data_IF_337164361096
#
_entry.id   IF_337164361096
#
_cell.length_a   1.000
_cell.length_b   1.000
_cell.length_c   1.000
_cell.angle_alpha   90.00
_cell.angle_beta   90.00
_cell.angle_gamma   90.00
#
_symmetry.space_group_name_H-M   'P 1'
#
loop_
_entity.id
_entity.type
_entity.pdbx_description
1 polymer ?
#
# COMPACT_ATOMS: atom_id res chain seq x y z
N UNK A 1 20.17 -14.27 -18.91
CA UNK A 1 19.54 -13.18 -19.07
C UNK A 1 19.58 -12.29 -20.25
N UNK A 2 18.66 -11.39 -21.07
CA UNK A 2 19.18 -10.93 -22.16
C UNK A 2 18.66 -9.21 -21.77
N UNK A 3 19.35 -8.53 -22.60
CA UNK A 3 19.35 -7.30 -22.36
C UNK A 3 19.49 -6.38 -23.72
N UNK A 4 18.15 -6.17 -24.45
CA UNK A 4 17.95 -5.22 -25.98
C UNK A 4 17.75 -4.23 -25.85
N UNK A 5 18.73 -3.12 -25.84
CA UNK A 5 18.58 -1.43 -26.40
C UNK A 5 18.25 -0.87 -27.16
N UNK A 6 16.98 -0.09 -27.51
CA UNK A 6 16.79 0.24 -28.67
C UNK A 6 17.38 1.67 -28.93
N UNK A 7 18.09 2.02 -29.50
CA UNK A 7 18.56 3.27 -29.64
C UNK A 7 18.17 4.10 -30.82
N UNK A 8 17.81 5.35 -31.17
CA UNK A 8 17.41 5.92 -32.53
C UNK A 8 18.73 7.21 -32.69
N UNK A 9 19.24 6.31 -33.68
CA UNK A 9 20.72 6.77 -34.40
C UNK A 9 20.57 7.89 -35.29
N UNK A 10 19.13 7.95 -36.02
CA UNK A 10 18.54 9.19 -36.69
C UNK A 10 17.06 9.31 -36.46
N UNK A 11 16.44 10.49 -36.56
CA UNK A 11 15.24 10.96 -36.09
C UNK A 11 14.36 10.24 -37.16
N UNK A 12 15.16 10.10 -38.49
CA UNK A 12 14.12 9.41 -39.69
C UNK A 12 13.67 8.17 -39.41
N UNK A 13 14.50 7.49 -38.75
CA UNK A 13 14.28 5.97 -38.05
C UNK A 13 13.34 5.74 -37.03
N UNK A 14 12.60 6.69 -37.05
CA UNK A 14 11.97 6.50 -35.31
C UNK A 14 10.44 5.60 -35.67
N UNK A 15 10.08 5.15 -36.49
CA UNK A 15 9.30 4.73 -37.22
C UNK A 15 9.55 3.07 -37.14
N UNK A 16 11.14 3.26 -37.25
CA UNK A 16 11.39 1.56 -37.31
C UNK A 16 11.82 1.10 -36.20
N UNK A 17 11.94 2.08 -35.24
CA UNK A 17 12.70 1.83 -33.87
C UNK A 17 11.22 1.26 -33.49
N UNK A 18 10.19 2.17 -33.24
CA UNK A 18 9.29 1.51 -32.22
C UNK A 18 8.66 0.63 -33.15
N UNK A 19 8.39 0.20 -34.49
CA UNK A 19 8.12 -0.66 -35.29
C UNK A 19 8.45 -2.17 -34.91
N UNK A 20 9.66 -2.21 -34.02
CA UNK A 20 10.83 -3.36 -33.62
C UNK A 20 10.31 -3.16 -32.66
N UNK A 21 10.35 -2.46 -31.53
CA UNK A 21 9.91 -2.41 -30.26
C UNK A 21 8.67 -3.09 -29.87
N UNK A 22 7.91 -2.69 -30.75
CA UNK A 22 6.40 -3.37 -30.77
C UNK A 22 6.01 -4.96 -31.57
N UNK A 23 7.19 -5.17 -31.92
CA UNK A 23 7.75 -6.65 -32.69
C UNK A 23 8.06 -7.49 -31.11
N UNK A 24 9.19 -6.83 -30.69
CA UNK A 24 9.75 -7.49 -29.31
C UNK A 24 8.29 -8.26 -28.22
N UNK A 25 7.46 -7.00 -27.73
CA UNK A 25 6.45 -7.20 -27.26
C UNK A 25 5.38 -8.79 -27.26
N UNK A 26 5.67 -8.55 -28.79
CA UNK A 26 4.59 -9.92 -29.18
C UNK A 26 5.50 -11.14 -28.10
N UNK A 27 4.13 -11.56 -27.89
CA UNK A 27 4.03 -12.71 -26.93
C UNK A 27 4.32 -12.46 -25.80
N UNK A 28 4.52 -11.19 -25.15
CA UNK A 28 4.86 -11.30 -23.89
C UNK A 28 3.57 -11.04 -22.98
N UNK A 29 3.37 -11.41 -21.57
CA UNK A 29 2.34 -11.67 -21.06
C UNK A 29 2.30 -10.25 -19.79
N UNK A 30 2.85 -9.15 -19.68
CA UNK A 30 3.53 -8.35 -19.00
C UNK A 30 4.42 -7.24 -19.09
N UNK A 31 4.44 -6.25 -18.61
CA UNK A 31 5.82 -5.27 -18.62
C UNK A 31 6.16 -5.19 -16.94
N UNK A 32 7.07 -4.72 -16.75
CA UNK A 32 7.80 -4.14 -15.79
C UNK A 32 8.57 -2.90 -16.28
N UNK A 33 7.76 -1.48 -15.14
CA UNK A 33 9.27 -1.01 -15.52
C UNK A 33 9.18 0.02 -13.68
N UNK A 34 9.56 1.27 -13.83
CA UNK A 34 10.19 2.06 -12.46
C UNK A 34 9.10 3.55 -12.95
N UNK A 35 8.01 3.91 -12.45
CA UNK A 35 7.06 4.46 -12.82
C UNK A 35 6.66 5.04 -14.34
N UNK A 36 6.83 3.96 -14.77
CA UNK A 36 6.66 4.38 -16.34
C UNK A 36 5.29 4.38 -16.57
N UNK A 37 3.97 3.85 -16.18
CA UNK A 37 2.63 4.38 -16.11
C UNK A 37 2.63 6.27 -16.47
N UNK A 38 3.39 7.13 -15.68
CA UNK A 38 3.38 8.38 -15.28
C UNK A 38 4.30 8.80 -16.22
N UNK A 39 5.15 8.01 -16.86
CA UNK A 39 6.48 8.82 -17.64
C UNK A 39 6.24 7.80 -19.17
N UNK A 40 7.29 6.56 -18.65
CA UNK A 40 7.49 6.05 -20.03
C UNK A 40 6.25 5.89 -21.35
N UNK A 41 5.23 4.78 -20.65
CA UNK A 41 4.49 4.23 -21.87
C UNK A 41 3.49 5.40 -22.54
N UNK A 42 3.52 6.65 -21.67
CA UNK A 42 2.47 8.02 -22.21
C UNK A 42 3.45 8.22 -23.22
N UNK A 43 4.93 8.27 -23.12
CA UNK A 43 5.54 9.06 -24.26
C UNK A 43 5.61 8.08 -25.34
N UNK A 44 5.72 6.84 -25.46
CA UNK A 44 5.70 5.55 -26.15
C UNK A 44 4.69 5.20 -27.28
N UNK A 45 3.57 5.73 -26.18
CA UNK A 45 1.95 5.77 -27.09
C UNK A 45 1.58 6.63 -27.93
N UNK A 46 2.12 7.91 -27.22
CA UNK A 46 1.91 9.40 -28.15
C UNK A 46 3.18 9.05 -29.86
N UNK A 47 4.10 8.45 -29.66
CA UNK A 47 5.04 8.38 -30.66
C UNK A 47 4.55 7.32 -32.00
N UNK A 48 3.68 6.41 -30.91
CA UNK A 48 3.48 4.83 -32.04
C UNK A 48 2.15 5.74 -32.99
N UNK A 49 1.55 6.46 -31.50
CA UNK A 49 0.02 6.82 -32.42
C UNK A 49 0.27 7.70 -33.62
N UNK A 50 1.56 8.73 -33.77
CA UNK A 50 2.17 10.04 -34.51
C UNK A 50 2.51 8.92 -35.81
N UNK A 51 3.53 7.97 -35.20
CA UNK A 51 3.83 6.56 -36.59
C UNK A 51 2.97 5.86 -37.52
N UNK A 52 1.39 6.12 -36.65
CA UNK A 52 0.65 5.30 -36.96
C UNK A 52 1.01 3.70 -36.86
N UNK A 53 1.61 3.47 -35.47
CA UNK A 53 2.11 2.39 -35.33
C UNK A 53 1.11 1.21 -34.47
N UNK A 54 0.89 0.26 -34.52
CA UNK A 54 0.12 -0.50 -33.53
C UNK A 54 1.08 -1.23 -32.40
N UNK A 55 0.52 -0.74 -31.22
CA UNK A 55 1.57 -1.63 -30.30
C UNK A 55 0.80 -1.96 -29.03
N UNK A 56 0.18 -3.40 -29.56
CA UNK A 56 -0.65 -3.84 -28.18
C UNK A 56 -0.10 -4.38 -27.15
N UNK A 57 1.55 -4.52 -26.89
CA UNK A 57 2.07 -4.34 -25.65
C UNK A 57 1.88 -3.52 -24.57
N UNK A 58 1.48 -2.15 -25.06
CA UNK A 58 1.31 -1.29 -24.15
C UNK A 58 0.31 -1.05 -23.36
N UNK A 59 -0.57 -2.19 -23.55
CA UNK A 59 -2.06 -2.80 -22.84
C UNK A 59 -2.04 -3.85 -22.13
N UNK A 60 -0.61 -4.38 -22.26
CA UNK A 60 -0.54 -5.71 -21.12
C UNK A 60 -0.71 -5.49 -20.14
N UNK A 61 -1.14 -6.28 -18.95
CA UNK A 61 -0.88 -6.26 -17.30
C UNK A 61 0.63 -5.62 -17.14
N UNK A 62 0.98 -4.22 -16.31
CA UNK A 62 1.68 -3.42 -16.18
C UNK A 62 2.18 -3.12 -14.56
N UNK A 63 3.31 -4.35 -13.83
CA UNK A 63 3.82 -3.96 -12.70
C UNK A 63 4.75 -2.70 -12.70
N UNK A 64 4.28 -1.88 -12.61
CA UNK A 64 4.94 -0.58 -11.89
C UNK A 64 5.92 -0.53 -10.92
N UNK A 65 6.71 -0.94 -10.32
CA UNK A 65 7.56 -0.76 -8.88
C UNK A 65 7.30 0.53 -8.35
N UNK A 66 7.47 1.41 -8.95
CA UNK A 66 7.14 2.57 -8.06
C UNK A 66 6.15 2.55 -7.12
N UNK A 67 4.93 2.21 -8.02
CA UNK A 67 3.61 1.85 -6.70
C UNK A 67 3.99 0.70 -6.29
N UNK A 68 4.49 -0.25 -6.12
CA UNK A 68 4.46 -1.43 -5.77
C UNK A 68 5.85 -0.94 -4.56
N UNK A 69 6.66 -0.32 -4.51
CA UNK A 69 7.49 -0.27 -3.78
C UNK A 69 6.66 1.09 -2.54
N UNK A 70 6.10 2.07 -3.10
CA UNK A 70 5.40 3.24 -2.26
C UNK A 70 4.20 2.57 -1.37
N UNK A 71 3.55 1.09 -1.87
CA UNK A 71 2.78 0.56 -0.98
C UNK A 71 2.85 -0.26 -0.25
N UNK A 72 3.90 -0.72 -0.47
CA UNK A 72 4.78 -1.90 0.85
C UNK A 72 5.75 -1.68 1.67
N UNK A 73 6.53 -0.48 1.28
CA UNK A 73 7.78 0.19 2.18
C UNK A 73 7.22 1.13 2.48
N UNK A 74 6.94 1.83 4.02
CA UNK A 74 6.90 3.45 4.31
C UNK A 74 7.74 4.11 4.97
N UNK A 75 7.68 5.30 5.29
CA UNK A 75 9.15 6.25 5.74
C UNK A 75 10.02 6.98 5.17
N UNK A 76 10.44 5.85 3.76
CA UNK A 76 11.34 6.51 2.82
C UNK A 76 11.21 8.40 2.55
N UNK A 77 12.26 9.09 2.57
CA UNK A 77 12.34 9.97 2.52
C UNK A 77 11.90 10.41 0.61
N UNK A 78 12.11 9.72 -0.27
CA UNK A 78 11.80 9.62 -1.41
C UNK A 78 11.74 8.92 -1.86
N UNK A 79 11.01 8.27 -3.46
CA UNK A 79 10.81 6.88 -3.70
C UNK A 79 11.54 6.94 -5.31
N UNK A 80 12.59 8.02 -5.00
CA UNK A 80 13.55 7.89 -7.03
C UNK A 80 14.30 6.45 -6.34
N UNK A 81 14.45 6.14 -8.14
CA UNK A 81 14.90 4.85 -8.08
C UNK A 81 16.31 4.72 -7.26
N UNK A 82 17.19 5.66 -7.31
CA UNK A 82 18.48 5.75 -6.44
C UNK A 82 18.30 5.77 -5.04
N UNK A 83 16.90 6.10 -4.65
CA UNK A 83 16.89 6.30 -3.38
C UNK A 83 16.98 4.87 -2.70
N UNK A 84 15.99 3.90 -4.06
CA UNK A 84 15.08 2.91 -3.49
C UNK A 84 15.87 1.45 -3.80
N UNK A 85 16.94 1.78 -4.72
CA UNK A 85 18.47 1.15 -4.54
C UNK A 85 19.43 0.97 -3.66
N UNK A 86 19.79 2.23 -2.88
CA UNK A 86 20.43 2.41 -1.53
C UNK A 86 19.74 1.69 -0.49
N UNK A 87 18.17 1.41 -0.35
CA UNK A 87 17.27 1.55 0.65
C UNK A 87 17.21 -0.22 0.19
N UNK A 88 16.96 -0.61 -0.80
CA UNK A 88 16.41 -2.23 -1.02
C UNK A 88 17.39 -3.11 -1.43
N UNK A 89 18.51 -2.53 -1.80
CA UNK A 89 19.51 -3.34 -2.86
C UNK A 89 20.53 -2.93 -2.09
N UNK A 90 21.42 -2.00 -1.46
CA UNK A 90 22.67 -1.22 -0.62
C UNK A 90 23.24 -1.26 -1.91
N UNK A 91 22.84 -0.67 -2.83
CA UNK A 91 23.51 -0.48 -4.36
C UNK A 91 23.78 1.39 -4.00
N UNK A 92 25.01 2.09 -4.05
CA UNK A 92 25.51 3.45 -4.20
C UNK A 92 25.93 3.41 -5.53
N UNK A 93 25.34 4.61 -6.25
CA UNK A 93 25.58 4.97 -7.08
C UNK A 93 26.10 5.98 -7.07
N UNK A 94 28.04 5.93 -8.13
CA UNK A 94 28.30 7.01 -8.49
C UNK A 94 27.59 7.78 -9.55
N UNK A 95 27.11 8.88 -9.67
CA UNK A 95 26.48 9.82 -10.63
C UNK A 95 27.39 10.31 -12.25
N UNK A 96 27.93 9.56 -12.70
CA UNK A 96 28.72 9.47 -13.89
C UNK A 96 28.28 11.00 -14.55
N UNK A 97 27.34 10.82 -15.29
CA UNK A 97 26.41 12.01 -15.53
C UNK A 97 25.17 12.48 -15.29
N UNK A 98 25.40 13.69 -14.62
CA UNK A 98 23.85 13.96 -14.22
C UNK A 98 23.10 13.78 -15.62
N UNK A 99 21.77 13.68 -15.72
CA UNK A 99 20.24 13.04 -15.84
C UNK A 99 20.14 14.47 -17.15
N UNK A 100 20.14 15.41 -16.62
CA UNK A 100 19.97 17.32 -17.53
C UNK A 100 20.75 17.12 -18.84
N UNK A 101 21.95 16.71 -18.79
CA UNK A 101 23.34 16.49 -19.39
C UNK A 101 22.80 15.44 -20.87
N UNK A 102 22.18 14.18 -20.63
CA UNK A 102 21.73 13.44 -21.83
C UNK A 102 21.32 13.56 -22.69
N UNK A 103 20.50 15.26 -22.74
CA UNK A 103 19.84 15.22 -24.16
C UNK A 103 20.47 15.92 -24.94
N UNK A 104 21.97 16.71 -24.18
CA UNK A 104 22.77 17.50 -24.86
C UNK A 104 23.80 16.36 -25.47
N UNK A 105 24.20 15.05 -25.38
CA UNK A 105 25.01 14.05 -25.36
C UNK A 105 24.28 13.52 -26.42
N UNK A 106 22.96 13.45 -26.10
CA UNK A 106 22.20 12.83 -27.37
C UNK A 106 22.58 13.02 -28.49
N UNK A 107 22.17 14.89 -28.98
CA UNK A 107 22.16 15.50 -30.60
C UNK A 107 24.07 15.16 -30.49
N UNK A 108 24.49 15.75 -29.21
CA UNK A 108 26.03 15.69 -30.52
C UNK A 108 26.30 14.45 -30.82
N UNK A 109 26.04 13.35 -30.28
CA UNK A 109 26.21 11.95 -31.00
C UNK A 109 25.73 11.29 -31.85
N UNK A 110 24.71 11.90 -31.74
CA UNK A 110 23.18 11.68 -33.39
C UNK A 110 24.14 12.88 -34.87
N UNK A 111 24.63 13.61 -34.11
CA UNK A 111 25.45 15.00 -35.17
C UNK A 111 26.92 13.85 -35.78
N UNK A 112 27.45 13.96 -34.72
CA UNK A 112 29.07 13.50 -34.99
C UNK A 112 28.93 12.16 -35.48
N UNK A 113 28.22 11.25 -35.08
CA UNK A 113 28.10 9.88 -35.13
C UNK A 113 28.90 8.56 -34.42
N UNK A 114 29.78 9.39 -33.54
CA UNK A 114 29.91 9.04 -32.51
C UNK A 114 29.69 8.83 -30.82
N UNK A 115 29.53 7.52 -31.13
CA UNK A 115 28.00 7.31 -29.45
C UNK A 115 29.29 6.88 -28.40
N UNK A 116 30.77 7.14 -28.59
CA UNK A 116 31.20 6.90 -26.94
C UNK A 116 30.92 7.66 -26.15
N UNK A 117 30.71 8.81 -26.20
CA UNK A 117 29.77 9.73 -25.40
C UNK A 117 28.92 9.17 -24.14
N UNK A 118 28.10 8.38 -25.15
CA UNK A 118 26.75 7.79 -24.81
C UNK A 118 26.72 6.36 -23.96
N UNK A 119 27.96 5.49 -24.14
CA UNK A 119 28.67 4.74 -23.15
C UNK A 119 27.67 4.73 -21.78
N UNK A 120 28.54 5.36 -21.06
CA UNK A 120 28.17 5.08 -19.87
C UNK A 120 26.37 5.24 -19.42
N UNK A 121 25.82 6.52 -20.37
CA UNK A 121 24.45 6.14 -20.43
C UNK A 121 23.64 5.12 -20.53
N UNK A 122 24.53 3.90 -21.52
CA UNK A 122 23.58 2.92 -22.15
C UNK A 122 23.75 1.84 -20.61
N UNK A 123 25.35 2.11 -20.08
CA UNK A 123 25.48 1.03 -18.99
C UNK A 123 24.67 1.39 -18.01
N UNK A 124 24.37 3.14 -17.72
CA UNK A 124 22.85 2.57 -16.68
C UNK A 124 21.83 2.48 -17.19
N UNK A 125 21.56 2.51 -18.19
CA UNK A 125 20.10 2.22 -18.44
C UNK A 125 20.19 0.42 -18.12
N UNK A 126 21.19 -0.78 -18.47
CA UNK A 126 21.13 -1.53 -18.31
C UNK A 126 21.10 -1.95 -16.54
N UNK A 127 21.78 -0.59 -15.84
CA UNK A 127 22.14 -0.88 -14.38
C UNK A 127 20.37 -0.75 -13.76
N UNK A 128 19.71 0.10 -14.65
CA UNK A 128 18.45 0.64 -14.04
C UNK A 128 17.44 -0.81 -14.03
N UNK A 129 17.49 -1.27 -15.56
CA UNK A 129 16.98 -2.50 -15.78
C UNK A 129 17.40 -3.79 -14.95
N UNK A 130 18.53 -3.70 -14.34
CA UNK A 130 18.41 -4.95 -13.36
C UNK A 130 18.13 -5.08 -11.95
N UNK A 131 18.16 -3.35 -11.48
CA UNK A 131 17.96 -2.93 -10.35
C UNK A 131 15.98 -3.17 -10.02
N UNK A 132 15.63 -3.35 -11.37
CA UNK A 132 13.62 -3.35 -11.62
C UNK A 132 13.89 -4.90 -11.03
N UNK A 133 14.42 -6.23 -11.32
CA UNK A 133 14.76 -7.15 -10.93
C UNK A 133 14.96 -7.58 -9.44
N UNK A 134 15.63 -7.17 -8.60
CA UNK A 134 16.20 -6.85 -7.36
C UNK A 134 15.18 -6.02 -6.38
N UNK A 135 14.28 -4.98 -7.34
CA UNK A 135 13.41 -4.40 -6.70
C UNK A 135 12.16 -4.99 -6.56
N UNK A 136 11.94 -6.13 -7.65
CA UNK A 136 11.10 -7.33 -7.97
C UNK A 136 10.77 -8.14 -6.77
N UNK A 137 12.02 -8.97 -6.51
CA UNK A 137 12.60 -10.06 -5.48
C UNK A 137 12.53 -9.60 -4.36
N UNK A 138 12.78 -7.56 -4.26
CA UNK A 138 12.76 -7.52 -2.50
C UNK A 138 11.25 -7.34 -2.60
N UNK A 139 10.65 -7.09 -2.90
CA UNK A 139 8.89 -6.52 -2.98
C UNK A 139 8.08 -7.85 -3.13
N UNK A 140 8.73 -9.01 -3.68
CA UNK A 140 8.17 -9.83 -3.43
C UNK A 140 8.70 -10.77 -2.14
N UNK A 141 9.87 -10.50 -1.77
CA UNK A 141 9.95 -11.43 -0.26
C UNK A 141 9.36 -10.95 0.69
N UNK A 142 8.38 -9.27 0.76
CA UNK A 142 8.40 -8.56 1.88
C UNK A 142 6.98 -9.37 2.17
N UNK A 143 6.15 -9.79 1.43
CA UNK A 143 5.19 -11.02 1.29
C UNK A 143 5.75 -12.28 2.37
N UNK A 144 6.85 -12.55 2.65
CA UNK A 144 7.34 -13.95 2.98
C UNK A 144 8.43 -13.60 4.64
N UNK A 145 8.75 -12.36 4.45
CA UNK A 145 9.54 -12.09 5.68
C UNK A 145 8.85 -11.00 6.19
N UNK A 146 8.25 -11.10 7.39
CA UNK A 146 7.90 -10.27 7.90
C UNK A 146 7.96 -9.54 9.42
N UNK A 147 8.91 -10.59 10.23
CA UNK A 147 9.41 -10.66 11.57
C UNK A 147 10.06 -9.27 11.47
N UNK A 148 9.76 -8.60 12.64
CA UNK A 148 10.34 -7.43 13.29
C UNK A 148 10.50 -5.85 12.39
N UNK A 149 9.06 -6.19 11.32
CA UNK A 149 9.26 -5.32 10.16
C UNK A 149 7.95 -3.86 11.93
N UNK A 150 8.31 -2.31 10.97
CA UNK A 150 7.74 -1.87 11.85
C UNK A 150 6.24 -2.12 11.73
N UNK A 151 5.46 -1.54 12.59
CA UNK A 151 4.09 -2.16 12.69
C UNK A 151 2.91 -1.07 10.99
N UNK A 152 3.76 -0.23 10.68
CA UNK A 152 3.49 0.82 9.53
C UNK A 152 3.17 0.01 7.84
N UNK A 153 4.76 -0.49 7.97
CA UNK A 153 5.19 -1.58 7.24
C UNK A 153 4.13 -2.84 6.48
N UNK A 154 4.06 -3.36 8.15
CA UNK A 154 3.45 -4.47 8.44
C UNK A 154 1.83 -4.43 7.94
N UNK A 155 1.38 -3.47 8.34
CA UNK A 155 -0.55 -3.15 7.94
C UNK A 155 -0.60 -2.88 6.62
N UNK A 156 0.69 -2.15 5.69
CA UNK A 156 0.84 -1.45 4.03
C UNK A 156 0.60 -3.38 3.25
N UNK A 157 1.58 -4.44 4.44
CA UNK A 157 1.32 -5.69 3.50
C UNK A 157 -0.01 -6.33 3.57
N UNK A 158 -0.15 -6.14 4.98
CA UNK A 158 -1.81 -6.93 5.44
C UNK A 158 -2.76 -6.31 4.39
N UNK A 159 -2.61 -5.21 4.10
CA UNK A 159 -3.20 -3.93 3.31
C UNK A 159 -3.63 -4.91 2.07
N UNK A 160 -2.14 -5.03 1.41
CA UNK A 160 -1.72 -5.57 -0.30
C UNK A 160 -2.31 -6.82 -0.28
N UNK A 161 -2.39 -7.60 0.81
CA UNK A 161 -2.52 -9.17 0.28
C UNK A 161 -4.39 -9.10 0.70
N UNK A 162 -5.17 -8.16 1.69
CA UNK A 162 -6.36 -7.85 1.56
C UNK A 162 -6.61 -7.61 0.42
N UNK A 163 -6.50 -6.69 -0.42
CA UNK A 163 -7.05 -6.02 -1.37
C UNK A 163 -6.55 -7.03 -2.63
N UNK A 164 -5.99 -7.57 -2.58
CA UNK A 164 -5.51 -8.84 -3.51
C UNK A 164 -6.00 -10.35 -3.50
N UNK A 165 -6.85 -10.13 -1.82
CA UNK A 165 -7.79 -11.25 -1.50
C UNK A 165 -7.33 -12.25 -1.14
N UNK A 166 -6.26 -12.78 -0.68
CA UNK A 166 -5.30 -13.30 -0.03
C UNK A 166 -5.90 -13.10 1.59
N UNK A 167 -6.99 -13.57 2.23
CA UNK A 167 -7.45 -13.15 3.43
C UNK A 167 -6.99 -14.20 4.54
N UNK A 168 -6.44 -15.42 3.99
CA UNK A 168 -5.84 -16.55 4.96
C UNK A 168 -4.27 -15.45 5.24
N UNK A 169 -3.76 -15.32 4.53
CA UNK A 169 -2.22 -14.88 5.06
C UNK A 169 -2.51 -13.42 5.82
N UNK A 170 -3.23 -12.64 4.86
CA UNK A 170 -3.68 -11.32 5.87
C UNK A 170 -3.96 -11.01 7.36
N UNK A 171 -4.69 -12.37 7.79
CA UNK A 171 -5.22 -12.72 8.86
C UNK A 171 -4.00 -13.58 9.45
N UNK A 172 -2.95 -14.41 8.99
CA UNK A 172 -2.54 -15.27 9.52
C UNK A 172 -1.15 -13.95 10.07
N UNK A 173 -0.65 -12.93 9.42
CA UNK A 173 0.06 -12.20 9.54
C UNK A 173 -0.67 -11.31 10.61
N UNK A 174 -1.12 -10.61 10.43
CA UNK A 174 -1.89 -9.93 11.06
C UNK A 174 -2.58 -10.22 12.99
N UNK A 175 -2.69 -11.61 12.82
CA UNK A 175 -2.79 -12.21 14.20
C UNK A 175 -1.21 -12.23 15.28
N UNK A 176 -0.32 -12.18 14.24
CA UNK A 176 1.44 -12.64 14.73
C UNK A 176 1.72 -10.89 14.99
N UNK A 177 1.23 -9.94 14.35
CA UNK A 177 1.36 -8.74 14.46
C UNK A 177 0.95 -8.25 15.63
N UNK A 178 -0.06 -9.01 16.32
CA UNK A 178 -0.84 -8.31 17.66
C UNK A 178 -0.14 -8.58 19.07
N UNK A 179 0.17 -9.72 18.58
CA UNK A 179 1.20 -10.51 19.57
C UNK A 179 2.70 -9.55 20.55
N UNK A 180 3.22 -8.74 19.50
CA UNK A 180 3.81 -8.60 19.78
C UNK A 180 3.66 -6.74 21.00
N UNK A 181 4.22 -6.65 21.92
CA UNK A 181 3.68 -5.67 22.89
C UNK A 181 3.75 -4.17 22.23
N UNK A 182 3.05 -3.28 22.55
CA UNK A 182 2.14 -1.94 22.08
C UNK A 182 3.44 -1.53 21.09
N UNK A 183 3.73 -1.55 20.22
CA UNK A 183 3.98 -0.55 18.99
C UNK A 183 3.24 0.62 18.58
N UNK A 184 3.58 2.04 18.02
CA UNK A 184 3.13 2.57 17.32
C UNK A 184 2.57 1.71 15.76
N UNK A 185 1.27 1.99 15.79
CA UNK A 185 0.40 1.62 14.79
C UNK A 185 -0.50 0.17 14.90
N UNK A 186 -0.53 -0.23 16.60
CA UNK A 186 -1.06 -1.26 17.01
C UNK A 186 -2.65 -1.24 16.68
N UNK A 187 -3.15 0.31 17.11
CA UNK A 187 -4.60 0.28 16.79
C UNK A 187 -4.82 0.40 15.61
N UNK A 188 -3.84 0.53 14.25
CA UNK A 188 -3.92 0.72 12.98
C UNK A 188 -4.38 -0.69 12.19
N UNK A 189 -3.58 -2.00 12.92
CA UNK A 189 -3.32 -3.09 13.21
C UNK A 189 -4.98 -3.77 13.44
N UNK A 190 -5.00 -3.41 14.23
CA UNK A 190 -6.32 -4.55 15.28
C UNK A 190 -7.52 -4.03 14.37
N UNK A 191 -7.90 -2.32 14.20
CA UNK A 191 -8.69 -2.12 13.15
C UNK A 191 -9.14 -2.62 11.98
N UNK A 192 -7.78 -2.66 11.52
CA UNK A 192 -8.12 -3.63 10.24
C UNK A 192 -7.87 -4.86 10.22
N UNK A 193 -7.64 -5.30 10.85
CA UNK A 193 -7.66 -6.91 11.51
C UNK A 193 -9.69 -7.44 11.62
N UNK A 194 -10.11 -6.11 12.63
CA UNK A 194 -11.39 -6.20 13.06
C UNK A 194 -12.44 -6.41 11.63
N UNK A 195 -11.93 -5.13 10.93
CA UNK A 195 -12.57 -4.82 9.68
C UNK A 195 -12.70 -5.68 8.74
N UNK A 196 -11.42 -6.64 8.63
CA UNK A 196 -11.19 -7.73 7.78
C UNK A 196 -12.90 -8.95 7.88
N UNK A 197 -12.24 -8.89 9.80
CA UNK A 197 -13.29 -10.27 9.84
C UNK A 197 -14.82 -10.00 9.75
N UNK A 198 -15.35 -8.60 9.55
CA UNK A 198 -16.61 -8.02 10.14
C UNK A 198 -17.12 -7.85 8.19
N UNK A 199 -16.48 -7.72 7.80
CA UNK A 199 -16.36 -7.75 5.90
C UNK A 199 -16.86 -9.28 5.63
N UNK A 200 -16.63 -10.22 5.92
CA UNK A 200 -16.22 -11.78 5.74
C UNK A 200 -17.17 -12.41 6.90
N UNK A 201 -17.93 -12.19 7.65
CA UNK A 201 -19.28 -12.15 8.48
C UNK A 201 -18.73 -12.89 10.23
N UNK A 202 -17.23 -13.01 9.92
CA UNK A 202 -16.53 -13.24 11.25
C UNK A 202 -16.91 -12.53 12.22
N UNK A 203 -18.01 -12.28 12.76
CA UNK A 203 -18.17 -11.11 13.74
C UNK A 203 -18.08 -11.45 15.39
N UNK A 204 -17.81 -12.95 15.44
CA UNK A 204 -17.31 -13.19 16.82
C UNK A 204 -15.68 -13.34 16.30
N UNK A 205 -14.96 -13.49 16.03
CA UNK A 205 -13.74 -12.89 15.67
C UNK A 205 -13.32 -11.60 15.81
N UNK A 206 -14.05 -10.81 15.60
CA UNK A 206 -13.65 -9.45 15.31
C UNK A 206 -14.40 -8.66 16.48
N UNK A 207 -15.26 -9.56 17.73
CA UNK A 207 -15.40 -9.26 18.76
C UNK A 207 -13.98 -9.40 19.96
N UNK A 208 -13.25 -10.82 19.58
CA UNK A 208 -12.51 -10.97 20.47
C UNK A 208 -11.30 -9.87 20.42
N UNK A 209 -11.14 -9.63 19.12
CA UNK A 209 -10.07 -8.06 18.98
C UNK A 209 -10.58 -6.50 19.25
N UNK A 210 -11.88 -6.36 19.13
CA UNK A 210 -12.47 -5.18 19.87
C UNK A 210 -12.04 -5.46 21.55
N UNK A 211 -12.39 -6.55 21.99
CA UNK A 211 -11.92 -6.69 23.64
C UNK A 211 -10.72 -6.87 23.53
N UNK A 212 -9.55 -7.22 22.54
CA UNK A 212 -8.06 -7.14 22.95
C UNK A 212 -7.59 -5.76 23.00
N UNK A 213 -8.43 -5.12 22.11
CA UNK A 213 -8.38 -3.44 21.67
C UNK A 213 -8.10 -2.86 22.81
N UNK A 214 -9.67 -2.89 23.26
CA UNK A 214 -10.19 -2.04 24.61
C UNK A 214 -8.95 -2.14 26.07
N UNK A 215 -8.81 -3.33 25.74
CA UNK A 215 -7.38 -3.78 27.02
C UNK A 215 -6.14 -3.51 26.80
N UNK A 216 -5.53 -3.43 25.37
CA UNK A 216 -4.24 -3.38 25.34
C UNK A 216 -3.92 -2.10 24.46
N UNK A 217 -4.80 -0.95 23.95
CA UNK A 217 -4.33 -0.12 22.89
C UNK A 217 -3.77 0.72 24.07
N UNK A 218 -2.93 1.37 23.46
CA UNK A 218 -1.94 2.71 24.24
C UNK A 218 -2.77 4.06 24.03
N UNK A 219 -3.59 4.03 23.54
CA UNK A 219 -4.73 5.64 23.64
C UNK A 219 -6.37 5.07 23.46
N UNK A 220 -7.03 6.04 24.09
CA UNK A 220 -8.18 5.86 24.08
C UNK A 220 -8.93 5.71 22.83
N UNK A 221 -10.32 5.11 22.52
CA UNK A 221 -10.86 4.97 21.06
C UNK A 221 -12.28 4.60 21.82
N UNK A 222 -12.68 5.24 20.87
CA UNK A 222 -14.15 5.07 21.26
C UNK A 222 -15.00 3.91 20.09
N UNK A 223 -13.90 3.80 19.27
CA UNK A 223 -14.46 2.92 17.95
C UNK A 223 -14.63 1.09 18.36
N UNK A 224 -13.87 0.64 19.49
CA UNK A 224 -14.02 -0.60 19.86
C UNK A 224 -15.10 -1.13 20.67
N UNK A 225 -15.38 0.40 21.34
CA UNK A 225 -16.38 0.00 22.56
C UNK A 225 -18.01 -0.13 21.58
N UNK A 226 -17.82 0.96 20.48
CA UNK A 226 -18.95 1.13 19.82
C UNK A 226 -19.09 -0.22 18.75
N UNK A 227 -18.42 -0.54 18.55
CA UNK A 227 -18.50 -2.14 17.50
C UNK A 227 -19.05 -3.18 18.45
N UNK A 228 -18.24 -3.15 19.56
CA UNK A 228 -18.41 -4.24 20.67
C UNK A 228 -19.75 -4.28 20.69
N UNK A 229 -20.60 -3.19 21.31
CA UNK A 229 -21.74 -2.83 21.88
C UNK A 229 -22.57 -3.33 20.57
N UNK A 230 -22.44 -2.81 19.49
CA UNK A 230 -23.28 -3.69 18.35
C UNK A 230 -23.36 -4.96 17.83
N UNK A 231 -22.33 -5.94 17.84
CA UNK A 231 -22.05 -6.86 18.31
C UNK A 231 -22.87 -7.62 19.36
N UNK A 232 -23.23 -7.23 20.90
CA UNK A 232 -23.33 -7.88 22.08
C UNK A 232 -25.43 -7.70 21.42
N UNK A 233 -25.64 -6.43 20.73
CA UNK A 233 -27.00 -6.17 21.10
C UNK A 233 -27.50 -6.78 19.47
N UNK A 234 -26.80 -7.17 18.05
CA UNK A 234 -27.23 -7.25 17.04
C UNK A 234 -26.98 -8.61 17.02
N UNK A 235 -26.14 -9.60 17.15
CA UNK A 235 -26.02 -10.99 17.35
C UNK A 235 -25.66 -11.52 18.61
N UNK A 236 -25.30 -11.48 19.38
CA UNK A 236 -25.46 -11.97 20.58
C UNK A 236 -26.83 -11.94 21.01
N UNK A 237 -27.38 -11.35 21.06
CA UNK A 237 -28.86 -10.22 21.86
C UNK A 237 -28.83 -10.30 23.37
N UNK A 238 -27.33 -9.82 23.77
CA UNK A 238 -27.68 -9.46 25.14
C UNK A 238 -26.92 -7.78 25.06
N UNK A 239 -28.16 -7.71 25.81
CA UNK A 239 -28.39 -6.11 25.95
C UNK A 239 -27.50 -5.40 27.31
N UNK A 240 -27.96 -6.06 27.78
CA UNK A 240 -27.00 -6.37 29.50
C UNK A 240 -25.35 -6.11 29.26
N UNK A 241 -24.86 -7.21 28.77
CA UNK A 241 -23.52 -6.60 28.06
C UNK A 241 -23.09 -5.77 27.12
N UNK A 242 -24.13 -5.58 26.07
CA UNK A 242 -23.91 -3.94 25.40
C UNK A 242 -24.19 -2.66 26.02
N UNK A 243 -24.54 -2.69 27.47
CA UNK A 243 -25.11 -1.42 27.97
C UNK A 243 -23.77 -1.39 29.13
N UNK A 244 -23.26 -2.10 29.20
CA UNK A 244 -22.14 -2.59 29.98
C UNK A 244 -20.33 -2.12 29.50
N UNK A 245 -20.81 -2.53 28.21
CA UNK A 245 -19.68 -1.58 27.64
C UNK A 245 -19.55 -0.42 27.07
N UNK A 246 -20.67 -0.34 27.18
CA UNK A 246 -20.94 1.54 26.49
C UNK A 246 -20.71 2.54 28.28
N UNK A 247 -21.09 1.64 29.05
CA UNK A 247 -20.86 2.26 30.62
C UNK A 247 -19.62 2.46 30.62
N UNK A 248 -18.79 1.42 30.19
CA UNK A 248 -17.21 1.44 30.28
C UNK A 248 -16.49 2.38 29.37
N UNK A 249 -17.15 2.60 27.82
CA UNK A 249 -16.91 3.67 27.45
C UNK A 249 -16.71 4.72 27.84
N UNK A 250 -18.06 5.02 28.74
CA UNK A 250 -18.50 6.53 29.20
C UNK A 250 -17.51 6.68 30.18
N UNK A 251 -16.70 5.98 31.34
CA UNK A 251 -16.37 6.53 32.47
C UNK A 251 -14.39 6.67 31.75
N UNK A 252 -13.95 5.78 30.19
CA UNK A 252 -13.00 6.59 29.46
C UNK A 252 -13.24 7.56 28.99
N UNK A 253 -14.18 8.01 28.93
CA UNK A 253 -14.36 8.95 27.98
C UNK A 253 -14.18 10.06 28.86
N UNK A 254 -14.84 10.43 29.90
CA UNK A 254 -14.68 11.15 30.99
C UNK A 254 -13.35 11.67 31.23
N UNK A 255 -12.60 10.62 31.52
CA UNK A 255 -11.45 10.63 32.31
C UNK A 255 -10.20 11.50 30.26
N UNK A 256 -10.86 11.18 30.09
CA UNK A 256 -10.12 11.19 28.28
C UNK A 256 -11.00 12.79 28.33
N UNK A 257 -11.64 13.71 28.56
CA UNK A 257 -12.04 14.78 28.04
C UNK A 257 -11.23 15.75 29.28
N UNK A 258 -11.33 15.46 30.75
CA UNK A 258 -11.09 15.77 32.25
C UNK A 258 -8.66 16.07 31.75
N UNK A 259 -8.38 15.01 31.08
CA UNK A 259 -7.39 15.83 30.63
C UNK A 259 -7.20 16.37 29.74
N UNK A 260 -7.99 16.24 28.51
CA UNK A 260 -7.85 17.37 27.20
C UNK A 260 -9.03 17.19 26.31
N UNK A 261 -9.52 18.61 26.27
CA UNK A 261 -11.13 18.57 25.61
C UNK A 261 -10.52 18.95 24.36
N UNK A 262 -11.06 17.67 23.61
CA UNK A 262 -10.50 17.35 22.11
C UNK A 262 -11.91 17.21 21.25
N UNK A 263 -12.02 18.37 20.00
CA UNK A 263 -13.41 17.86 19.20
C UNK A 263 -14.09 16.29 18.82
N UNK A 264 -13.27 15.82 18.69
CA UNK A 264 -14.22 14.08 18.72
C UNK A 264 -14.23 13.48 19.95
N UNK A 265 -14.00 14.20 21.52
CA UNK A 265 -14.69 13.89 22.09
C UNK A 265 -16.21 13.73 21.99
N UNK A 266 -16.91 15.18 21.32
CA UNK A 266 -18.11 15.37 21.36
C UNK A 266 -18.75 14.50 20.86
N UNK A 267 -18.37 14.28 19.62
CA UNK A 267 -18.86 13.41 18.28
C UNK A 267 -18.92 11.65 19.37
N UNK A 268 -17.75 10.91 19.41
CA UNK A 268 -18.24 10.28 20.59
C UNK A 268 -19.12 10.25 21.63
N UNK A 269 -19.21 11.32 22.47
CA UNK A 269 -20.29 11.44 23.19
C UNK A 269 -21.65 11.73 22.41
N UNK A 270 -21.87 12.17 21.63
CA UNK A 270 -23.20 12.00 20.83
C UNK A 270 -23.63 10.55 20.61
N UNK A 271 -22.94 10.01 20.08
CA UNK A 271 -23.06 8.83 19.26
C UNK A 271 -23.16 8.01 20.61
N UNK A 272 -22.26 7.76 21.89
CA UNK A 272 -22.56 7.16 22.63
C UNK A 272 -23.77 7.36 23.89
N UNK A 273 -24.61 8.31 23.45
CA UNK A 273 -25.47 9.03 24.24
C UNK A 273 -26.48 8.16 23.66
N UNK A 274 -26.57 8.75 21.99
CA UNK A 274 -27.64 8.16 21.48
C UNK A 274 -28.08 6.42 21.14
N UNK A 275 -27.03 5.91 21.58
CA UNK A 275 -27.05 4.54 21.32
C UNK A 275 -27.49 3.63 22.65
N UNK A 276 -26.86 4.41 24.09
CA UNK A 276 -27.24 3.97 25.07
C UNK A 276 -28.52 4.13 25.55
N UNK A 277 -28.94 5.53 25.02
CA UNK A 277 -30.43 5.60 25.00
C UNK A 277 -31.22 4.28 24.03
N UNK A 278 -30.83 4.06 22.92
CA UNK A 278 -31.87 3.06 22.41
C UNK A 278 -32.04 1.53 22.79
N UNK A 279 -30.60 1.50 23.50
CA UNK A 279 -31.10 -0.07 24.15
C UNK A 279 -31.67 0.06 25.71
N UNK A 280 -31.65 1.11 26.32
CA UNK A 280 -32.34 1.37 27.06
C UNK A 280 -34.10 1.00 27.22
N UNK A 281 -34.47 1.76 25.91
CA UNK A 281 -36.08 1.76 25.21
C UNK A 281 -35.98 0.19 24.76
N UNK A 282 -35.14 -0.57 24.34
CA UNK A 282 -35.11 -2.01 24.06
C UNK A 282 -35.43 -2.87 25.29
N UNK A 283 -34.02 -2.57 26.03
CA UNK A 283 -34.38 -3.25 27.68
C UNK A 283 -35.70 -2.92 28.26
N UNK A 284 -36.17 -2.33 28.51
CA UNK A 284 -37.49 -2.07 28.96
C UNK A 284 -38.73 -2.47 28.26
N UNK A 285 -38.44 -2.47 26.82
CA UNK A 285 -39.39 -3.38 26.09
C UNK A 285 -39.39 -4.55 25.87
N UNK A 286 -38.57 -5.37 26.08
CA UNK A 286 -38.21 -6.54 26.47
C UNK A 286 -38.44 -7.15 27.94
N UNK A 287 -38.48 -6.73 29.01
CA UNK A 287 -38.93 -6.18 30.73
C UNK A 287 -40.60 -5.96 30.79
N UNK A 288 -40.95 -5.68 29.56
CA UNK A 288 -42.48 -5.83 29.42
C UNK A 288 -43.23 -6.58 28.94
N UNK A 289 -42.61 -7.32 27.93
CA UNK A 289 -42.67 -8.65 27.11
C UNK A 289 -42.82 -10.06 27.84
N UNK A 290 -41.68 -10.13 28.94
CA UNK A 290 -41.33 -11.23 29.63
C UNK A 290 -42.32 -11.13 30.93
#
# INVERSE_FOLDING_TARGET
>A
MEVRQYFLVDLDAEKALYSSLASEFGGREAIASYNGKSYDLPLIRSRCVMNRINFDGLDLPHLDLLHAVRRLYKGFASYTLGEVEGRLLHIRREEDIPGALIPGLYFEAVRSGDLTTLKPVFQHNVMDLLSLIGITAAAAGRFDAHEGLPARDLLAVIRTLTDLQFYGDAERIGCTALCTPAEEGWTSLARHRAGLHKRRGGYAEAAEIWKEWIEQAPDFSFEPYEELAKYHEHRAGDIAAALDILARAEGRLEIARALHDHYVYREWEASLRHRKERLLRKQQLQRREA
#
